data_IF_285968178179
#
_entry.id   IF_285968178179
#
_cell.length_a   1.000
_cell.length_b   1.000
_cell.length_c   1.000
_cell.angle_alpha   90.00
_cell.angle_beta   90.00
_cell.angle_gamma   90.00
#
_symmetry.space_group_name_H-M   'P 1'
#
loop_
_entity.id
_entity.type
_entity.pdbx_description
1 polymer ?
#
# COMPACT_ATOMS: atom_id res chain seq x y z
N UNK A 1 -12.87 26.88 -0.84
CA UNK A 1 -12.02 25.56 0.42
C UNK A 1 -11.98 24.02 -0.85
N UNK A 2 -10.87 24.30 -1.77
CA UNK A 2 -10.90 23.26 -2.58
C UNK A 2 -10.89 21.78 -1.81
N UNK A 3 -12.26 21.15 -1.34
CA UNK A 3 -11.58 19.83 -0.39
C UNK A 3 -11.14 18.76 -1.40
N UNK A 4 -9.78 18.04 -0.59
CA UNK A 4 -9.11 17.34 -1.06
C UNK A 4 -9.54 16.13 -1.89
N UNK A 5 -9.48 15.71 -3.08
CA UNK A 5 -10.34 14.34 -3.92
C UNK A 5 -9.80 13.16 -2.79
N UNK A 6 -10.90 12.37 -2.35
CA UNK A 6 -10.50 10.79 -1.70
C UNK A 6 -9.50 10.15 -2.59
N UNK A 7 -8.79 9.48 -2.02
CA UNK A 7 -7.43 8.87 -2.42
C UNK A 7 -8.19 7.80 -3.84
N UNK A 8 -9.11 7.06 -3.47
CA UNK A 8 -9.68 6.46 -4.67
C UNK A 8 -10.43 7.14 -5.47
N UNK A 9 -10.68 8.90 -5.82
CA UNK A 9 -10.83 9.59 -6.82
C UNK A 9 -9.92 10.08 -7.71
N UNK A 10 -8.83 10.13 -6.83
CA UNK A 10 -7.93 11.36 -7.52
C UNK A 10 -7.57 10.06 -9.38
N UNK A 11 -7.19 11.05 -10.18
CA UNK A 11 -6.30 10.41 -11.39
C UNK A 11 -5.50 9.29 -11.41
N UNK A 12 -5.48 7.91 -12.18
CA UNK A 12 -4.44 6.96 -11.81
C UNK A 12 -3.43 7.65 -12.82
N UNK A 13 -2.16 7.66 -12.43
CA UNK A 13 -0.84 8.15 -13.03
C UNK A 13 -0.26 6.67 -13.76
N UNK A 14 -0.23 6.57 -14.94
CA UNK A 14 0.63 5.32 -15.90
C UNK A 14 1.72 5.63 -15.63
N UNK A 15 2.60 6.75 -15.62
CA UNK A 15 4.05 7.59 -16.04
C UNK A 15 4.78 6.49 -15.57
N UNK A 16 5.84 5.53 -16.44
CA UNK A 16 6.84 4.41 -15.34
C UNK A 16 7.62 5.58 -14.38
N UNK A 17 7.89 5.01 -13.30
CA UNK A 17 8.73 4.96 -12.15
C UNK A 17 9.31 4.08 -11.76
N UNK A 18 10.88 5.09 -11.41
CA UNK A 18 11.29 4.02 -10.54
C UNK A 18 11.46 4.16 -9.16
N UNK A 19 11.96 3.12 -8.17
CA UNK A 19 11.80 2.88 -7.20
C UNK A 19 11.91 4.11 -6.03
N UNK A 20 13.28 4.97 -6.65
CA UNK A 20 13.92 6.14 -6.55
C UNK A 20 13.22 7.52 -6.50
N UNK A 21 12.22 7.53 -7.67
CA UNK A 21 11.21 8.39 -7.93
C UNK A 21 9.75 8.70 -6.85
N UNK A 22 9.74 7.43 -6.10
CA UNK A 22 8.49 6.87 -5.46
C UNK A 22 8.65 8.12 -4.37
N UNK A 23 7.21 8.88 -3.97
CA UNK A 23 7.30 10.41 -3.40
C UNK A 23 7.59 9.93 -2.05
N UNK A 24 8.49 10.40 -0.86
CA UNK A 24 8.26 9.88 0.53
C UNK A 24 7.40 9.89 0.94
N UNK A 25 6.37 11.10 0.59
CA UNK A 25 5.11 11.51 2.11
C UNK A 25 3.76 11.04 0.71
N UNK A 26 2.68 11.33 0.88
CA UNK A 26 1.78 10.57 0.55
C UNK A 26 1.25 11.90 -0.82
N UNK A 27 1.12 11.33 -1.82
CA UNK A 27 0.29 11.89 -3.18
C UNK A 27 -0.71 12.15 -2.97
N UNK A 28 -1.14 13.84 -3.51
CA UNK A 28 -2.09 13.71 -2.86
C UNK A 28 -3.24 14.21 -4.19
N UNK A 29 -3.06 14.22 -5.12
CA UNK A 29 -3.37 14.96 -6.61
C UNK A 29 -3.39 13.76 -7.71
N UNK A 30 -2.59 12.36 -7.45
CA UNK A 30 -2.84 10.96 -8.42
C UNK A 30 -2.34 9.84 -7.64
N UNK A 31 -2.48 8.85 -8.56
CA UNK A 31 -2.77 7.81 -7.81
C UNK A 31 -1.15 6.78 -8.93
N UNK A 32 -0.44 5.86 -8.13
CA UNK A 32 0.48 5.85 -8.99
C UNK A 32 0.48 4.59 -8.40
N UNK A 33 -0.13 3.30 -9.87
CA UNK A 33 -0.64 2.39 -9.91
C UNK A 33 1.02 0.99 -9.73
N UNK A 34 1.13 -0.42 -9.09
CA UNK A 34 1.60 -1.11 -8.90
C UNK A 34 2.24 -1.26 -9.75
N UNK A 35 1.17 -1.38 -11.34
CA UNK A 35 1.86 -1.06 -12.71
C UNK A 35 2.60 -0.57 -13.33
N UNK A 36 2.25 0.97 -12.73
CA UNK A 36 3.92 1.98 -13.00
C UNK A 36 4.98 1.87 -12.47
N UNK A 37 5.48 1.23 -11.37
CA UNK A 37 6.52 1.05 -11.21
C UNK A 37 7.30 -0.29 -11.67
N UNK A 38 8.50 0.47 -11.81
CA UNK A 38 9.41 -0.24 -12.92
C UNK A 38 9.68 -1.45 -12.24
N UNK A 39 10.32 -1.94 -10.97
CA UNK A 39 11.00 -2.66 -10.17
C UNK A 39 9.78 -3.36 -9.58
N UNK A 40 8.17 -2.74 -9.89
CA UNK A 40 7.41 -3.98 -8.99
C UNK A 40 7.54 -5.53 -8.67
N UNK A 41 7.79 -6.16 -8.28
CA UNK A 41 7.48 -7.48 -8.25
C UNK A 41 5.97 -7.66 -8.44
N UNK A 42 5.92 -9.17 -9.12
CA UNK A 42 4.77 -9.54 -10.01
C UNK A 42 3.53 -9.57 -8.96
N UNK A 43 4.14 -10.55 -7.15
CA UNK A 43 3.13 -10.59 -6.17
C UNK A 43 2.26 -9.63 -6.07
N UNK A 44 2.73 -8.00 -6.49
CA UNK A 44 2.48 -6.82 -5.73
C UNK A 44 1.42 -6.89 -6.87
N UNK A 45 1.82 -6.64 -7.94
CA UNK A 45 0.40 -6.50 -9.20
C UNK A 45 -0.87 -6.79 -9.35
N UNK A 46 -0.43 -8.26 -8.82
CA UNK A 46 -1.57 -9.27 -8.42
C UNK A 46 -2.21 -9.09 -7.12
N UNK A 47 -1.91 -8.30 -6.24
CA UNK A 47 -1.75 -8.90 -4.80
C UNK A 47 -3.32 -7.89 -4.62
N UNK A 48 -3.91 -7.03 -5.91
CA UNK A 48 -5.64 -6.76 -5.41
C UNK A 48 -6.69 -7.79 -6.61
N UNK A 49 -6.02 -8.56 -6.67
CA UNK A 49 -7.27 -9.29 -7.77
C UNK A 49 -8.13 -10.11 -7.17
N UNK A 50 -7.93 -10.33 -5.64
CA UNK A 50 -9.17 -10.47 -4.55
C UNK A 50 -9.86 -9.49 -3.97
N UNK A 51 -9.65 -8.24 -4.06
CA UNK A 51 -9.76 -7.14 -3.67
C UNK A 51 -11.08 -6.58 -4.39
N UNK A 52 -12.26 -6.51 -4.30
CA UNK A 52 -13.50 -5.69 -5.18
C UNK A 52 -13.03 -4.70 -6.40
N UNK A 53 -11.56 -4.29 -6.04
CA UNK A 53 -11.15 -3.08 -6.60
C UNK A 53 -9.58 -3.66 -6.48
N UNK A 54 -9.38 -3.87 -8.01
CA UNK A 54 -7.95 -4.82 -8.08
C UNK A 54 -7.16 -3.86 -8.41
N UNK A 55 -7.33 -2.52 -8.50
CA UNK A 55 -5.91 -1.80 -8.49
C UNK A 55 -5.22 -1.26 -7.34
N UNK A 56 -3.83 -1.42 -7.39
CA UNK A 56 -3.00 -1.41 -6.00
C UNK A 56 -2.34 -0.42 -6.43
N UNK A 57 -2.49 0.27 -5.48
CA UNK A 57 -1.81 1.80 -5.60
C UNK A 57 -0.74 2.34 -4.42
N UNK A 58 0.38 2.72 -4.50
CA UNK A 58 1.26 3.74 -4.02
C UNK A 58 0.73 4.46 -2.78
N UNK A 59 0.91 4.49 -1.77
CA UNK A 59 0.56 5.57 -0.33
C UNK A 59 1.55 6.47 -0.06
N UNK A 60 2.82 6.15 0.56
CA UNK A 60 3.51 6.55 0.92
C UNK A 60 4.88 5.62 1.58
N UNK A 61 5.89 6.09 1.83
CA UNK A 61 7.09 5.01 2.52
C UNK A 61 6.61 5.09 4.29
N UNK A 62 7.18 4.21 4.15
CA UNK A 62 7.11 3.81 6.02
C UNK A 62 9.03 3.43 6.42
N UNK A 63 9.46 3.95 6.76
CA UNK A 63 11.15 3.85 6.69
C UNK A 63 11.98 3.43 5.52
N UNK A 64 12.30 1.76 5.69
CA UNK A 64 12.49 1.21 4.33
C UNK A 64 11.49 0.74 3.71
N UNK A 65 10.21 0.43 3.75
CA UNK A 65 8.94 -0.10 3.20
C UNK A 65 8.31 0.83 2.67
N UNK A 66 7.62 0.55 1.10
CA UNK A 66 7.00 1.65 0.14
C UNK A 66 5.58 0.43 0.26
N UNK A 67 4.88 1.34 0.80
CA UNK A 67 3.14 1.40 1.26
C UNK A 67 2.32 1.42 0.14
N UNK A 68 1.78 0.36 -0.16
CA UNK A 68 0.71 -0.12 -0.85
C UNK A 68 -0.63 -0.60 -0.61
N UNK A 69 -1.57 -0.16 -1.42
CA UNK A 69 -2.97 -0.64 -1.03
C UNK A 69 -3.82 -0.89 -2.31
N UNK A 70 -4.50 -1.72 -2.45
CA UNK A 70 -5.73 -2.13 -2.99
C UNK A 70 -7.13 -2.15 -2.45
N UNK A 71 -8.39 -1.84 -3.12
CA UNK A 71 -9.29 -1.51 -2.57
C UNK A 71 -9.41 -0.22 -1.60
N UNK A 72 -10.71 0.05 -1.22
CA UNK A 72 -10.92 1.47 -0.68
C UNK A 72 -10.54 1.87 0.99
N UNK A 73 -10.48 3.18 1.66
CA UNK A 73 -9.64 3.52 2.25
C UNK A 73 -10.48 2.69 3.44
N UNK A 74 -11.93 2.91 3.65
CA UNK A 74 -12.60 2.39 4.65
C UNK A 74 -13.79 1.68 4.41
N UNK A 75 -14.39 0.91 5.51
CA UNK A 75 -15.43 0.12 4.85
C UNK A 75 -15.69 -0.87 4.17
N UNK A 76 -14.80 -1.20 3.46
CA UNK A 76 -14.45 -2.23 2.54
C UNK A 76 -13.44 -3.03 2.57
N UNK A 77 -13.01 -4.18 2.30
CA UNK A 77 -12.31 -5.25 1.74
C UNK A 77 -10.67 -4.15 1.29
N UNK A 78 -9.67 -4.45 1.94
CA UNK A 78 -8.58 -3.61 1.39
C UNK A 78 -7.74 -4.40 1.35
N UNK A 79 -6.89 -4.31 0.96
CA UNK A 79 -4.85 -5.48 1.18
C UNK A 79 -4.20 -3.72 1.18
N UNK A 80 -3.42 -3.83 2.55
CA UNK A 80 -2.13 -3.34 2.38
C UNK A 80 -0.82 -3.92 2.16
N UNK A 81 -0.43 -3.55 1.00
CA UNK A 81 1.03 -4.07 0.74
C UNK A 81 2.59 -3.29 1.19
N UNK A 82 3.59 -4.02 2.26
CA UNK A 82 4.70 -3.33 2.21
C UNK A 82 5.80 -3.70 1.40
N UNK A 83 6.67 -3.33 1.06
CA UNK A 83 7.69 -4.00 0.05
C UNK A 83 8.93 -2.96 0.45
N UNK A 84 10.24 -3.60 1.11
CA UNK A 84 11.58 -3.78 1.56
C UNK A 84 12.12 -2.72 -0.16
N UNK A 85 12.44 -1.36 -0.03
CA UNK A 85 12.72 -0.64 -1.24
C UNK A 85 14.34 -1.27 -1.58
N UNK A 86 15.03 -2.01 -0.78
CA UNK A 86 16.65 -2.53 -0.81
C UNK A 86 16.24 -4.02 -1.15
N UNK A 87 14.68 -4.76 -0.69
CA UNK A 87 15.09 -5.99 -1.05
C UNK A 87 13.57 -6.36 -1.67
N UNK A 88 13.24 -6.45 -2.75
CA UNK A 88 11.68 -6.27 -3.35
C UNK A 88 11.11 -7.52 -3.03
N UNK A 89 11.83 -8.82 -2.51
CA UNK A 89 11.47 -9.88 -2.32
C UNK A 89 10.96 -9.79 -0.57
N UNK A 90 11.31 -9.11 0.03
CA UNK A 90 10.69 -9.06 1.06
C UNK A 90 10.00 -7.95 1.36
N UNK A 91 8.51 -8.57 1.80
CA UNK A 91 6.92 -7.93 1.71
C UNK A 91 6.59 -8.85 2.94
N UNK A 92 5.45 -7.63 3.01
CA UNK A 92 4.50 -8.02 4.42
C UNK A 92 2.77 -7.32 3.95
N UNK A 93 1.82 -8.09 4.26
CA UNK A 93 0.80 -7.53 3.72
C UNK A 93 0.08 -7.46 5.33
N UNK A 94 -1.43 -6.64 5.02
CA UNK A 94 -2.06 -6.68 5.87
C UNK A 94 -3.56 -6.70 5.54
N UNK A 95 -4.34 -7.38 5.50
CA UNK A 95 -5.66 -7.15 5.33
C UNK A 95 -6.99 -6.43 6.07
N UNK A 96 -7.33 -5.58 5.47
CA UNK A 96 -8.96 -4.94 6.54
C UNK A 96 -10.01 -5.34 5.94
N UNK A 97 -10.88 -5.35 6.24
CA UNK A 97 -11.74 -6.13 6.35
C UNK A 97 -13.24 -5.30 6.60
N UNK A 98 -14.31 -5.73 6.19
CA UNK A 98 -15.54 -4.64 5.85
C UNK A 98 -15.91 -4.16 7.58
N UNK A 99 -15.85 -5.13 8.62
CA UNK A 99 -16.53 -4.95 9.43
C UNK A 99 -15.24 -4.19 10.27
N UNK A 100 -14.24 -3.64 9.94
CA UNK A 100 -13.36 -2.55 10.38
C UNK A 100 -12.27 -3.69 11.06
N UNK A 101 -12.55 -4.97 11.39
CA UNK A 101 -11.16 -5.85 11.65
C UNK A 101 -10.27 -5.79 10.60
N UNK A 102 -8.52 -6.47 11.09
CA UNK A 102 -7.96 -6.57 10.12
C UNK A 102 -6.81 -7.43 10.59
N UNK A 103 -6.00 -7.81 9.91
CA UNK A 103 -4.69 -9.00 10.37
C UNK A 103 -3.90 -8.60 9.16
N UNK A 104 -2.50 -8.98 10.05
CA UNK A 104 -1.36 -8.95 8.98
C UNK A 104 -0.04 -9.68 9.91
N UNK A 105 0.53 -10.03 9.21
CA UNK A 105 2.27 -10.32 9.89
C UNK A 105 3.01 -8.74 9.35
N UNK A 106 3.69 -8.52 10.58
CA UNK A 106 5.24 -7.93 9.94
C UNK A 106 6.42 -8.09 10.42
N UNK A 107 7.34 -7.51 10.35
CA UNK A 107 8.47 -8.16 9.80
C UNK A 107 9.50 -8.29 11.06
N UNK A 108 8.94 -8.51 12.49
CA UNK A 108 9.36 -9.08 13.66
C UNK A 108 8.59 -10.38 13.11
N UNK A 109 7.97 -10.82 12.59
CA UNK A 109 7.10 -12.08 12.57
C UNK A 109 5.81 -12.41 13.25
N UNK A 110 5.64 -11.11 13.85
CA UNK A 110 4.36 -10.88 14.71
C UNK A 110 3.39 -11.02 13.52
N UNK A 111 2.11 -11.53 14.56
CA UNK A 111 0.74 -11.19 13.96
C UNK A 111 0.09 -10.24 14.70
N UNK A 112 -0.56 -9.31 13.60
CA UNK A 112 -0.88 -7.98 14.04
C UNK A 112 -2.53 -7.74 13.79
N UNK A 113 -3.54 -7.39 14.77
CA UNK A 113 -4.73 -7.49 14.36
C UNK A 113 -5.19 -5.67 14.25
N UNK A 114 -4.48 -5.12 14.27
CA UNK A 114 -4.30 -3.38 14.16
C UNK A 114 -3.63 -2.91 13.61
N UNK A 115 -3.91 -2.43 12.55
CA UNK A 115 -3.20 -1.55 11.80
C UNK A 115 -2.36 -0.35 12.09
N UNK A 116 -2.93 -0.25 12.73
CA UNK A 116 -1.40 0.83 13.58
C UNK A 116 -0.35 0.40 14.30
N UNK A 117 -0.50 -1.04 14.70
CA UNK A 117 0.69 -1.71 15.66
C UNK A 117 1.43 -2.38 14.04
N UNK A 118 0.91 -2.92 13.23
CA UNK A 118 1.64 -3.52 11.98
C UNK A 118 2.47 -2.54 11.55
N UNK A 119 1.91 -0.88 11.55
CA UNK A 119 2.65 0.32 10.65
C UNK A 119 4.27 0.37 12.07
N UNK A 120 3.97 0.18 13.39
CA UNK A 120 4.74 0.16 14.62
C UNK A 120 5.74 -0.78 13.79
N UNK A 121 5.59 -1.54 13.80
CA UNK A 121 6.67 -3.08 13.81
C UNK A 121 7.36 -2.68 12.35
N UNK A 122 6.84 -2.20 11.22
CA UNK A 122 6.83 -1.76 10.36
C UNK A 122 8.68 -0.61 10.51
N UNK A 123 8.37 0.29 11.32
CA UNK A 123 8.74 1.47 11.65
C UNK A 123 10.13 0.86 12.91
N UNK A 124 9.85 -0.71 13.27
CA UNK A 124 11.25 -1.43 14.39
C UNK A 124 10.55 -1.19 15.54
N UNK A 125 9.17 -0.49 15.97
CA UNK A 125 8.91 -0.38 17.33
C UNK A 125 7.94 -0.90 17.61
#
# INVERSE_FOLDING_TARGET
MTDALPADRRPVDDTSVHTHELPPTPTRDRNIPASAWIEAPALLITAGDDIGTPLIAYKRRIGAWLLWRAGPATGADARYVAIDADDLTHSHTFRLFPDGSGEGTGPSGARHVRFRAWKEDLLGR
#
